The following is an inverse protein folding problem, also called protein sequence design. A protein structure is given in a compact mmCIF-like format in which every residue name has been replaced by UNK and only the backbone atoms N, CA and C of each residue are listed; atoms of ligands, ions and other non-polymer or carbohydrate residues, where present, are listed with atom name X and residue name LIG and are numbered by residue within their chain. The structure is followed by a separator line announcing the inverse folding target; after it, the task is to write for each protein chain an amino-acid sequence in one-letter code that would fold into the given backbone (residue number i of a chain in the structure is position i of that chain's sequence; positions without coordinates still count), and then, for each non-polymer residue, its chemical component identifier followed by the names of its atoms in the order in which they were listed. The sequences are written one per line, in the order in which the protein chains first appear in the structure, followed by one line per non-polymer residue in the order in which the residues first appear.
data_IF_875914287136
#
_entry.id   IF_875914287136
#
_cell.length_a   1.000
_cell.length_b   1.000
_cell.length_c   1.000
_cell.angle_alpha   90.00
_cell.angle_beta   90.00
_cell.angle_gamma   90.00
#
_symmetry.space_group_name_H-M   'P 1'
#
loop_
_entity.id
_entity.type
_entity.pdbx_description
1 polymer ?
#
# COMPACT_ATOMS: atom_id res chain seq x y z
N UNK A 1 17.11 -27.25 11.71
CA UNK A 1 17.82 -27.30 10.29
C UNK A 1 19.29 -26.79 9.95
N UNK A 2 20.66 -27.36 10.05
CA UNK A 2 21.85 -27.08 10.43
C UNK A 2 22.28 -26.70 9.14
N UNK A 3 21.86 -26.82 7.89
CA UNK A 3 23.00 -26.33 6.41
C UNK A 3 22.11 -25.39 5.41
N UNK A 4 22.00 -24.38 5.86
CA UNK A 4 21.37 -23.73 4.51
C UNK A 4 22.38 -22.43 3.90
N UNK A 5 22.55 -21.76 2.83
CA UNK A 5 23.78 -21.04 1.85
C UNK A 5 22.90 -19.85 1.88
N UNK A 6 21.43 -19.27 1.92
CA UNK A 6 21.25 -18.21 2.24
C UNK A 6 18.87 -18.39 2.38
N UNK A 7 19.05 -17.40 3.21
CA UNK A 7 17.73 -17.03 3.36
C UNK A 7 17.24 -15.94 2.83
N UNK A 8 15.94 -16.38 2.42
CA UNK A 8 14.54 -15.79 1.69
C UNK A 8 13.65 -15.66 2.47
N UNK A 9 13.09 -14.59 3.06
CA UNK A 9 12.09 -14.66 3.94
C UNK A 9 10.74 -13.36 3.78
N UNK A 10 9.83 -13.36 4.17
CA UNK A 10 8.65 -12.60 3.92
C UNK A 10 7.97 -12.34 4.65
N UNK A 11 7.35 -11.51 5.52
CA UNK A 11 6.41 -11.24 6.95
C UNK A 11 6.38 -10.08 7.49
N UNK A 12 5.61 -9.55 8.26
CA UNK A 12 5.53 -8.20 8.93
C UNK A 12 6.88 -7.65 9.53
N UNK A 13 6.49 -6.35 9.37
CA UNK A 13 7.94 -5.28 9.96
C UNK A 13 8.36 -5.66 10.91
N UNK A 14 7.77 -6.78 12.23
CA UNK A 14 7.92 -7.28 13.19
C UNK A 14 8.65 -8.35 13.15
N UNK A 15 7.92 -9.49 12.32
CA UNK A 15 8.89 -10.70 11.99
C UNK A 15 10.23 -10.37 11.05
N UNK A 16 9.99 -9.39 10.14
CA UNK A 16 11.64 -9.10 9.37
C UNK A 16 12.55 -8.56 9.89
N UNK A 17 12.33 -7.87 11.19
CA UNK A 17 12.92 -7.51 12.40
C UNK A 17 13.57 -8.61 12.69
N UNK A 18 13.04 -9.21 13.67
CA UNK A 18 13.62 -10.61 14.17
C UNK A 18 14.15 -11.31 13.25
N UNK A 19 14.09 -11.73 12.12
CA UNK A 19 14.90 -12.41 10.93
C UNK A 19 15.95 -11.35 10.34
N UNK A 20 15.89 -10.03 10.23
CA UNK A 20 17.23 -9.41 9.97
C UNK A 20 18.43 -9.75 11.47
N UNK A 21 17.79 -9.80 12.51
CA UNK A 21 18.97 -10.27 13.72
C UNK A 21 19.21 -11.53 13.45
N UNK A 22 18.52 -12.61 13.51
CA UNK A 22 19.01 -13.81 14.00
C UNK A 22 19.62 -14.35 12.44
N UNK A 23 19.67 -14.24 11.18
CA UNK A 23 20.29 -14.74 10.39
C UNK A 23 21.20 -13.09 9.61
N UNK A 24 21.25 -12.40 10.36
CA UNK A 24 22.55 -11.56 10.09
C UNK A 24 24.06 -12.42 9.75
N UNK A 25 24.37 -13.21 9.99
CA UNK A 25 25.31 -14.05 9.52
C UNK A 25 25.22 -14.79 8.17
N UNK A 26 24.28 -14.63 7.32
CA UNK A 26 24.24 -15.15 6.36
C UNK A 26 23.74 -14.19 5.44
N UNK A 27 23.63 -14.67 4.02
CA UNK A 27 23.07 -14.05 3.13
C UNK A 27 22.00 -13.83 2.99
N UNK A 28 20.71 -13.01 3.37
CA UNK A 28 19.53 -13.04 3.26
C UNK A 28 18.95 -11.35 2.31
N UNK A 29 17.98 -12.21 1.79
CA UNK A 29 16.35 -11.50 1.55
C UNK A 29 15.06 -11.27 2.26
N UNK A 30 15.12 -10.18 3.46
CA UNK A 30 13.97 -10.28 3.99
C UNK A 30 13.13 -9.01 3.51
N UNK A 31 12.07 -9.58 3.41
CA UNK A 31 10.86 -8.40 2.82
C UNK A 31 9.53 -8.33 3.58
N UNK A 32 9.55 -6.73 3.90
CA UNK A 32 8.85 -5.97 4.66
C UNK A 32 8.02 -6.05 4.62
N UNK A 33 6.45 -5.51 5.17
CA UNK A 33 5.28 -4.91 4.75
C UNK A 33 5.32 -3.57 3.85
N UNK A 34 4.95 -3.65 2.57
CA UNK A 34 4.88 -2.09 1.89
C UNK A 34 3.50 -2.36 1.50
N UNK A 35 2.96 -1.31 1.20
CA UNK A 35 1.63 -1.01 0.64
C UNK A 35 2.32 0.12 -0.57
N UNK A 36 0.55 -0.12 -1.57
CA UNK A 36 0.03 0.87 -2.69
C UNK A 36 -0.36 2.54 -1.77
N UNK A 37 0.17 3.05 -2.46
CA UNK A 37 -0.42 5.04 -2.30
C UNK A 37 -1.01 5.38 -3.81
N UNK A 38 -1.82 6.32 -3.16
CA UNK A 38 -2.00 7.23 -4.87
C UNK A 38 -2.27 8.52 -4.59
N UNK A 39 -1.54 9.43 -5.34
CA UNK A 39 -1.39 10.77 -5.43
C UNK A 39 -2.85 11.16 -6.52
N UNK A 40 -3.76 12.04 -5.78
CA UNK A 40 -5.17 12.59 -6.45
C UNK A 40 -4.76 13.77 -6.30
N UNK A 41 -5.15 14.38 -7.49
CA UNK A 41 -4.94 16.20 -7.93
C UNK A 41 -6.40 16.78 -7.61
N UNK A 42 -7.44 16.34 -8.12
CA UNK A 42 -8.40 16.66 -8.09
C UNK A 42 -9.52 16.69 -9.55
N UNK A 43 -8.30 16.20 -10.59
CA UNK A 43 -8.46 16.71 -12.07
C UNK A 43 -8.66 14.89 -12.84
N UNK A 44 -8.87 13.86 -12.17
CA UNK A 44 -9.08 12.35 -12.43
C UNK A 44 -10.52 12.86 -12.76
N UNK A 45 -10.28 11.64 -14.13
CA UNK A 45 -11.88 11.29 -14.49
C UNK A 45 -12.75 10.39 -13.87
N UNK A 46 -13.73 10.22 -13.58
CA UNK A 46 -15.01 9.28 -13.40
C UNK A 46 -14.00 7.37 -13.47
N UNK A 47 -13.56 7.58 -14.65
CA UNK A 47 -12.73 6.32 -15.31
C UNK A 47 -11.91 6.06 -14.38
N UNK A 48 -11.27 6.89 -14.19
CA UNK A 48 -9.30 6.74 -13.59
C UNK A 48 -10.12 6.69 -11.76
N UNK A 49 -11.21 7.07 -11.58
CA UNK A 49 -11.17 6.95 -10.00
C UNK A 49 -11.72 5.29 -9.63
N UNK A 50 -12.34 5.10 -10.59
CA UNK A 50 -12.90 3.93 -10.65
C UNK A 50 -11.88 2.72 -11.16
N UNK A 51 -11.11 3.13 -11.59
CA UNK A 51 -10.08 2.33 -11.71
C UNK A 51 -9.38 1.75 -10.63
N UNK A 52 -8.88 3.18 -9.94
CA UNK A 52 -8.67 3.13 -8.73
C UNK A 52 -9.00 2.41 -7.21
N UNK A 53 -10.69 2.39 -7.75
CA UNK A 53 -11.58 1.51 -6.74
C UNK A 53 -10.53 -0.24 -6.83
N UNK A 54 -10.08 -0.47 -8.07
CA UNK A 54 -9.90 -2.05 -8.59
C UNK A 54 -8.60 -1.95 -7.31
N UNK A 55 -7.69 -1.14 -7.40
CA UNK A 55 -6.24 -1.09 -6.98
C UNK A 55 -6.24 -0.96 -5.61
N UNK A 56 -7.48 -0.42 -4.96
CA UNK A 56 -7.91 -0.22 -3.12
C UNK A 56 -8.60 -1.56 -3.26
N UNK A 57 -9.66 -2.35 -3.25
CA UNK A 57 -10.45 -3.35 -3.34
C UNK A 57 -10.37 -4.82 -3.97
N UNK A 58 -9.79 -4.57 -5.01
CA UNK A 58 -8.72 -6.04 -5.12
C UNK A 58 -8.05 -6.52 -4.10
N UNK A 59 -8.42 -8.20 -4.14
CA UNK A 59 -7.91 -8.69 -2.92
C UNK A 59 -8.46 -8.42 -1.54
N UNK A 60 -9.44 -7.87 -1.68
CA UNK A 60 -10.04 -6.77 0.00
C UNK A 60 -8.93 -5.95 0.45
N UNK A 61 -8.01 -5.32 -0.33
CA UNK A 61 -6.88 -4.46 0.33
C UNK A 61 -5.57 -5.48 0.81
N UNK A 62 -5.40 -6.54 0.84
CA UNK A 62 -4.96 -7.00 1.63
C UNK A 62 -3.39 -7.83 0.80
N UNK A 63 -3.44 -6.73 -0.74
CA UNK A 63 -1.99 -7.02 -1.04
C UNK A 63 -1.17 -6.28 -0.64
N UNK A 64 0.49 -6.44 -0.73
CA UNK A 64 1.79 -5.09 -0.48
C UNK A 64 1.37 -4.05 -1.75
N UNK A 65 0.82 -3.87 -3.14
CA UNK A 65 0.29 -3.24 -4.54
C UNK A 65 -1.33 -2.67 -3.61
N UNK A 66 -1.99 -3.01 -3.23
CA UNK A 66 -3.17 -2.72 -2.48
C UNK A 66 -2.98 -0.98 -2.09
N UNK A 67 -3.56 -0.36 -2.45
CA UNK A 67 -4.09 0.95 -2.04
C UNK A 67 -4.43 1.21 -0.68
N UNK A 68 -3.57 1.74 0.34
CA UNK A 68 -3.70 1.70 0.82
C UNK A 68 -4.20 3.46 2.12
N UNK A 69 -3.65 4.33 1.21
CA UNK A 69 -3.56 5.62 1.51
C UNK A 69 -4.01 6.68 0.23
N UNK A 70 -4.13 7.60 0.25
CA UNK A 70 -3.73 8.89 -0.09
C UNK A 70 -3.49 10.10 -0.33
N UNK A 71 -2.82 10.46 -1.33
CA UNK A 71 -2.21 11.68 -0.75
C UNK A 71 -2.89 12.63 -1.71
N UNK A 72 -3.93 13.91 -1.12
CA UNK A 72 -4.67 14.74 -2.07
C UNK A 72 -4.27 16.41 -1.74
N UNK A 73 -5.03 17.33 -2.50
CA UNK A 73 -4.47 18.28 -2.26
C UNK A 73 -5.38 18.98 -1.24
N UNK A 74 -4.90 19.56 -0.66
CA UNK A 74 -5.88 20.95 0.51
C UNK A 74 -7.00 21.29 -0.11
N UNK A 75 -8.47 21.30 0.38
CA UNK A 75 -9.36 21.28 -0.31
C UNK A 75 -10.34 20.31 -1.23
N UNK A 76 -9.90 19.01 -1.24
CA UNK A 76 -9.81 18.18 -1.88
C UNK A 76 -11.65 17.96 -2.04
N UNK A 77 -12.03 17.49 -2.73
CA UNK A 77 -13.61 17.04 -3.12
C UNK A 77 -13.85 15.38 -3.21
N UNK A 78 -13.86 14.83 -1.87
CA UNK A 78 -14.27 13.61 -1.83
C UNK A 78 -15.59 13.04 -2.73
N UNK A 79 -16.77 13.79 -3.20
CA UNK A 79 -17.92 13.29 -3.98
C UNK A 79 -17.35 12.39 -4.82
N UNK A 80 -16.69 12.75 -5.73
CA UNK A 80 -16.45 12.31 -7.24
C UNK A 80 -15.86 10.96 -6.80
N UNK A 81 -14.79 10.87 -6.01
CA UNK A 81 -14.17 9.65 -5.18
C UNK A 81 -15.11 8.59 -4.80
N UNK A 82 -16.28 8.97 -3.87
CA UNK A 82 -17.32 8.37 -3.14
C UNK A 82 -17.69 7.62 -4.51
N UNK A 83 -18.54 8.37 -5.08
CA UNK A 83 -19.75 7.98 -6.13
C UNK A 83 -18.81 6.96 -7.41
N UNK A 84 -16.67 6.92 -7.52
CA UNK A 84 -16.57 6.27 -8.38
C UNK A 84 -16.48 4.93 -7.69
N UNK A 85 -16.03 4.89 -6.36
CA UNK A 85 -16.07 3.55 -5.57
C UNK A 85 -17.43 2.93 -4.44
N UNK A 86 -18.39 3.65 -5.24
CA UNK A 86 -19.94 2.74 -5.52
C UNK A 86 -19.64 1.23 -5.90
N UNK A 87 -19.48 0.70 -6.04
CA UNK A 87 -19.87 -0.71 -7.48
C UNK A 87 -18.97 -1.62 -6.53
N UNK A 88 -18.10 -1.11 -5.42
CA UNK A 88 -17.24 -2.13 -5.08
C UNK A 88 -18.18 -2.15 -3.42
N UNK A 89 -18.81 -1.52 -3.07
CA UNK A 89 -19.61 -1.70 -2.07
C UNK A 89 -19.98 -3.21 -1.34
N UNK A 90 -20.25 -4.15 -2.66
CA UNK A 90 -20.38 -5.20 -2.21
C UNK A 90 -19.10 -6.35 -1.29
N UNK A 91 -18.05 -6.09 -1.17
CA UNK A 91 -16.97 -5.99 -0.36
C UNK A 91 -17.53 -6.81 1.02
N UNK A 92 -18.28 -5.82 1.17
CA UNK A 92 -18.99 -5.85 2.69
C UNK A 92 -19.75 -6.93 2.95
N UNK A 93 -19.95 -7.73 2.25
CA UNK A 93 -20.91 -9.03 1.80
C UNK A 93 -19.69 -10.04 2.16
N UNK A 94 -18.87 -9.98 2.29
CA UNK A 94 -17.92 -10.83 2.67
C UNK A 94 -17.18 -10.77 4.76
N UNK A 95 -17.74 -11.84 4.63
CA UNK A 95 -17.87 -11.37 6.63
C UNK A 95 -16.36 -11.28 7.35
N UNK A 96 -15.37 -11.85 6.43
CA UNK A 96 -14.03 -11.73 7.50
C UNK A 96 -13.77 -10.06 7.53
N UNK A 97 -14.38 -9.26 6.45
CA UNK A 97 -14.48 -7.90 5.83
C UNK A 97 -15.15 -6.77 6.77
N UNK A 98 -16.75 -7.51 6.56
CA UNK A 98 -17.45 -6.94 7.45
C UNK A 98 -17.30 -7.24 9.23
N UNK A 99 -16.70 -7.65 9.35
CA UNK A 99 -16.28 -8.09 11.01
C UNK A 99 -14.74 -6.71 11.32
N UNK A 100 -14.00 -6.53 10.52
CA UNK A 100 -12.91 -5.57 10.48
C UNK A 100 -13.16 -4.14 10.47
N UNK A 101 -14.38 -4.33 9.44
CA UNK A 101 -14.81 -2.88 9.47
C UNK A 101 -15.55 -2.23 10.09
N UNK A 102 -16.40 -2.85 10.53
CA UNK A 102 -17.32 -2.73 12.22
C UNK A 102 -16.18 -2.72 13.35
N UNK A 103 -15.73 -3.24 13.47
CA UNK A 103 -14.18 -3.46 15.08
C UNK A 103 -13.75 -2.06 14.87
N UNK A 104 -13.28 -1.32 13.62
CA UNK A 104 -12.49 -0.30 13.39
C UNK A 104 -13.41 0.72 13.17
N UNK A 105 -14.65 0.60 12.54
CA UNK A 105 -15.91 1.50 13.16
C UNK A 105 -16.10 1.77 14.46
N UNK A 106 -16.11 0.91 14.85
CA UNK A 106 -16.35 1.16 16.88
C UNK A 106 -15.46 2.02 17.76
N UNK A 107 -14.17 1.42 17.43
CA UNK A 107 -13.12 2.09 17.89
C UNK A 107 -12.88 3.45 17.41
N UNK A 108 -12.97 3.73 16.42
CA UNK A 108 -12.74 5.56 15.87
C UNK A 108 -14.09 5.99 16.66
N UNK A 109 -15.09 5.61 16.92
CA UNK A 109 -16.08 5.94 17.50
C UNK A 109 -15.79 6.12 18.87
N UNK A 110 -15.55 5.18 19.58
CA UNK A 110 -15.47 5.61 20.60
C UNK A 110 -14.49 6.17 21.29
N UNK A 111 -13.43 6.21 20.06
CA UNK A 111 -12.52 7.37 20.79
C UNK A 111 -12.43 9.10 20.07
N UNK A 112 -13.71 9.01 19.69
CA UNK A 112 -14.01 10.63 19.10
C UNK A 112 -12.75 10.65 17.68
N UNK A 113 -12.45 9.77 16.67
CA UNK A 113 -11.69 10.47 16.03
C UNK A 113 -12.62 10.61 14.89
N UNK A 114 -12.28 11.49 13.90
CA UNK A 114 -12.69 12.10 13.05
C UNK A 114 -12.16 10.52 12.03
N UNK A 115 -13.83 10.33 11.17
CA UNK A 115 -12.98 9.89 9.87
C UNK A 115 -14.63 10.12 9.09
N UNK A 116 -14.38 9.62 7.61
CA UNK A 116 -15.37 9.45 6.66
C UNK A 116 -16.20 8.23 6.56
N UNK A 117 -17.29 8.15 6.68
CA UNK A 117 -17.81 6.36 5.95
C UNK A 117 -18.75 6.11 5.02
N UNK A 118 -18.45 5.11 4.25
CA UNK A 118 -19.15 4.97 2.65
C UNK A 118 -19.88 3.87 3.39
N UNK A 119 -20.13 3.01 4.16
CA UNK A 119 -21.05 2.33 4.89
C UNK A 119 -19.98 0.70 4.49
N UNK A 120 -18.93 0.95 3.47
CA UNK A 120 -18.32 -0.43 3.28
C UNK A 120 -16.67 0.40 3.75
N UNK A 121 -16.29 1.12 3.48
CA UNK A 121 -14.99 1.67 3.48
C UNK A 121 -14.75 3.10 4.45
N UNK A 122 -13.79 3.05 5.51
CA UNK A 122 -13.54 4.16 6.01
C UNK A 122 -12.61 4.90 5.70
N UNK A 123 -12.37 6.24 5.60
CA UNK A 123 -11.37 6.79 5.41
C UNK A 123 -11.05 7.68 6.93
N UNK A 124 -9.58 8.51 6.82
CA UNK A 124 -9.36 8.58 8.20
C UNK A 124 -7.73 9.65 8.14
N UNK A 125 -7.47 11.09 8.15
CA UNK A 125 -6.72 11.59 8.19
C UNK A 125 -5.38 10.60 9.36
N UNK A 126 -4.63 10.69 8.59
CA UNK A 126 -3.42 9.81 8.98
C UNK A 126 -1.88 9.69 8.29
N UNK A 127 -0.89 9.85 9.38
CA UNK A 127 0.21 10.26 8.67
C UNK A 127 0.87 8.62 8.07
N UNK A 128 0.73 7.79 8.95
CA UNK A 128 1.20 5.97 8.41
C UNK A 128 0.98 5.70 7.09
N UNK A 129 1.84 5.22 6.76
CA UNK A 129 1.15 4.49 4.68
C UNK A 129 0.78 3.24 5.01
N UNK A 130 0.23 3.00 5.68
CA UNK A 130 -0.74 1.36 6.12
C UNK A 130 -1.56 1.69 6.72
N UNK A 131 -2.78 1.05 6.21
CA UNK A 131 -4.06 1.32 7.05
C UNK A 131 -4.54 -0.10 6.97
N UNK A 132 -5.07 0.09 8.16
CA UNK A 132 -6.18 -1.33 8.36
C UNK A 132 -7.20 -1.56 7.29
N UNK A 133 -7.49 -3.29 7.13
CA UNK A 133 -8.38 -3.59 6.38
C UNK A 133 -10.19 -2.80 6.40
N UNK A 134 -10.06 -2.38 5.51
CA UNK A 134 -11.17 -1.47 5.27
C UNK A 134 -11.51 0.09 5.81
N UNK A 135 -10.21 0.22 5.89
CA UNK A 135 -9.83 1.87 6.23
C UNK A 135 -8.80 2.34 5.25
N UNK A 136 -8.67 3.66 4.66
CA UNK A 136 -8.08 3.93 3.35
C UNK A 136 -7.53 5.67 4.40
N UNK A 137 -6.38 5.26 4.37
CA UNK A 137 -5.66 6.70 5.18
C UNK A 137 -5.43 7.82 4.53
N UNK A 138 -5.81 9.11 4.37
CA UNK A 138 -5.29 10.20 3.59
C UNK A 138 -4.39 11.19 4.33
N UNK A 139 -4.04 12.13 3.53
CA UNK A 139 -3.58 13.08 3.96
C UNK A 139 -2.81 14.51 2.88
N UNK A 140 -3.11 15.89 3.85
CA UNK A 140 -3.26 16.65 2.34
C UNK A 140 -1.64 17.07 2.09
N UNK A 141 -1.43 17.73 0.72
CA UNK A 141 -0.78 18.15 0.63
C UNK A 141 -0.92 19.30 -0.34
N UNK A 142 0.48 20.34 -0.20
CA UNK A 142 0.33 21.85 -0.92
C UNK A 142 1.08 21.86 -2.02
N UNK A 143 2.48 21.20 -1.83
CA UNK A 143 3.41 21.12 -2.74
C UNK A 143 3.67 19.97 -3.40
N UNK A 144 3.93 19.43 -4.29
CA UNK A 144 4.63 18.62 -5.16
C UNK A 144 6.01 18.20 -4.66
N UNK A 145 6.84 19.00 -4.56
CA UNK A 145 8.24 18.71 -4.13
C UNK A 145 8.38 18.53 -2.81
N UNK A 146 7.65 18.99 -1.33
CA UNK A 146 7.36 18.44 -0.85
C UNK A 146 6.79 17.05 -0.01
N UNK A 147 5.58 16.60 -1.40
CA UNK A 147 5.45 15.34 -1.71
C UNK A 147 6.66 14.51 -1.95
N UNK A 148 7.08 14.98 -2.80
CA UNK A 148 8.53 14.01 -3.44
C UNK A 148 9.16 13.62 -2.32
N UNK A 149 9.91 14.69 -1.39
CA UNK A 149 10.58 14.81 -0.17
C UNK A 149 10.08 13.46 0.76
N UNK A 150 8.88 13.34 1.17
CA UNK A 150 8.41 12.96 2.32
C UNK A 150 8.00 11.24 1.76
N UNK A 151 7.58 11.35 0.40
CA UNK A 151 7.36 10.10 -0.40
C UNK A 151 9.14 8.88 -0.53
N UNK A 152 10.35 9.69 -0.23
CA UNK A 152 11.57 9.53 -0.55
C UNK A 152 11.60 9.04 0.91
N UNK A 153 11.82 10.12 2.05
CA UNK A 153 11.43 9.37 3.26
C UNK A 153 11.15 8.62 3.60
N UNK A 154 9.49 8.10 3.08
CA UNK A 154 8.75 6.73 3.18
C UNK A 154 9.15 5.63 2.23
N UNK A 155 9.68 5.61 1.32
CA UNK A 155 10.13 4.75 0.37
C UNK A 155 10.39 3.30 0.62
N UNK A 156 10.78 2.94 1.91
CA UNK A 156 10.85 1.38 2.34
C UNK A 156 9.18 0.85 3.14
N UNK A 157 8.55 2.05 2.95
CA UNK A 157 6.70 1.55 3.24
C UNK A 157 6.20 1.39 2.36
N UNK A 158 6.35 2.23 1.05
CA UNK A 158 5.58 2.17 -0.31
C UNK A 158 6.21 0.72 -1.51
N UNK A 159 5.22 0.46 -1.98
CA UNK A 159 5.46 -0.68 -3.03
C UNK A 159 5.47 -0.19 -4.73
N UNK A 160 4.22 0.61 -4.63
CA UNK A 160 4.13 1.31 -5.42
C UNK A 160 3.33 2.98 -5.53
N UNK A 161 3.28 3.61 -6.73
CA UNK A 161 2.51 4.81 -6.61
C UNK A 161 1.48 5.26 -7.43
N UNK A 162 0.53 5.16 -7.13
CA UNK A 162 -1.00 4.96 -8.06
C UNK A 162 -0.51 6.94 -8.44
N UNK A 163 -0.58 7.28 -9.61
CA UNK A 163 -0.80 9.03 -9.87
C UNK A 163 -1.34 9.28 -11.36
N UNK A 164 -2.19 9.60 -11.76
CA UNK A 164 -2.69 10.03 -13.01
C UNK A 164 -1.63 10.38 -14.14
N UNK A 165 -1.59 11.61 -13.36
CA UNK A 165 0.00 12.47 -13.86
C UNK A 165 1.92 11.97 -14.15
N UNK A 166 1.85 10.90 -13.44
CA UNK A 166 2.89 10.19 -13.34
C UNK A 166 4.20 11.33 -13.22
N UNK A 167 3.80 12.44 -12.21
CA UNK A 167 4.37 13.06 -11.40
C UNK A 167 5.49 12.68 -11.03
N UNK A 168 5.67 11.43 -10.05
CA UNK A 168 6.54 11.07 -9.48
C UNK A 168 7.16 8.98 -10.23
N UNK A 169 7.04 9.06 -11.50
CA UNK A 169 7.13 7.48 -12.11
C UNK A 169 5.97 7.10 -11.15
N UNK A 170 4.82 7.25 -11.31
CA UNK A 170 3.85 6.14 -10.50
C UNK A 170 3.15 5.56 -11.94
N UNK A 171 2.43 4.44 -11.79
CA UNK A 171 1.82 4.08 -12.47
C UNK A 171 0.12 4.43 -12.72
N UNK A 172 -0.44 4.32 -13.55
CA UNK A 172 -1.93 4.69 -13.69
C UNK A 172 -2.63 3.86 -13.02
N UNK A 173 -4.03 4.65 -12.62
CA UNK A 173 -5.13 4.17 -11.75
C UNK A 173 -5.24 2.66 -12.37
N UNK A 174 -5.36 1.47 -11.99
CA UNK A 174 -6.27 0.13 -12.27
C UNK A 174 -4.81 -0.70 -12.17
N UNK A 175 -3.39 -0.23 -12.51
CA UNK A 175 -2.48 -0.87 -12.54
C UNK A 175 -1.81 -1.18 -11.70
N UNK A 176 -1.63 -0.98 -10.30
CA UNK A 176 -1.38 -1.64 -9.18
C UNK A 176 -0.91 -2.61 -8.65
N UNK A 177 -2.01 -3.98 -10.14
CA UNK A 177 -2.01 -5.22 -9.18
C UNK A 177 -1.24 -5.86 -10.80
N UNK A 178 -0.32 -5.30 -11.53
CA UNK A 178 0.09 -5.46 -12.72
C UNK A 178 1.86 -4.96 -13.03
N UNK A 179 2.64 -5.82 -11.77
CA UNK A 179 3.61 -5.19 -11.84
C UNK A 179 5.10 -5.79 -12.95
N UNK A 180 5.03 -4.75 -13.36
CA UNK A 180 6.09 -5.19 -14.76
C UNK A 180 7.33 -6.30 -14.23
N UNK A 181 8.25 -7.04 -14.92
CA UNK A 181 9.16 -8.32 -14.66
C UNK A 181 10.38 -7.57 -14.26
N UNK A 182 10.55 -6.96 -13.88
CA UNK A 182 11.57 -5.80 -13.14
C UNK A 182 11.10 -5.55 -11.88
N UNK A 183 9.62 -5.26 -11.32
CA UNK A 183 9.88 -4.56 -10.37
C UNK A 183 9.26 -5.68 -9.40
N UNK A 184 10.26 -5.95 -8.71
CA UNK A 184 10.44 -6.98 -7.39
C UNK A 184 9.97 -6.64 -6.31
N UNK A 185 9.68 -6.90 -5.38
CA UNK A 185 8.57 -6.48 -3.90
C UNK A 185 9.37 -6.24 -3.04
N UNK A 186 10.94 -5.30 -3.37
CA UNK A 186 11.38 -4.28 -2.88
C UNK A 186 12.77 -3.88 -3.22
N UNK A 187 12.20 -3.94 -4.88
CA UNK A 187 13.35 -3.27 -5.78
C UNK A 187 14.70 -4.19 -5.77
N UNK A 188 14.57 -4.73 -4.59
CA UNK A 188 16.07 -6.13 -4.61
C UNK A 188 15.83 -7.45 -6.09
N UNK A 189 16.57 -7.00 -6.71
CA UNK A 189 17.01 -8.09 -7.50
C UNK A 189 17.03 -9.77 -7.20
N UNK A 190 16.28 -10.63 -6.97
CA UNK A 190 16.37 -11.58 -6.42
C UNK A 190 17.21 -12.85 -7.27
N UNK A 191 17.23 -12.59 -8.49
CA UNK A 191 18.12 -13.49 -9.53
C UNK A 191 19.47 -12.95 -9.43
N UNK A 192 19.90 -11.56 -9.15
CA UNK A 192 21.03 -11.29 -9.13
C UNK A 192 21.78 -11.52 -7.68
N UNK A 193 21.00 -11.59 -6.70
CA UNK A 193 21.57 -12.52 -5.40
C UNK A 193 21.74 -14.22 -5.75
N UNK A 194 20.34 -14.82 -6.38
CA UNK A 194 21.10 -16.02 -6.89
C UNK A 194 22.37 -16.83 -7.41
N UNK A 195 22.12 -15.88 -8.27
CA UNK A 195 23.68 -15.66 -9.23
C UNK A 195 24.43 -15.74 -8.45
N UNK A 196 24.48 -14.62 -7.47
CA UNK A 196 25.84 -14.11 -6.60
C UNK A 196 26.48 -15.37 -5.71
N UNK A 197 25.22 -16.01 -5.50
CA UNK A 197 25.59 -17.33 -4.36
C UNK A 197 26.57 -18.62 -5.31
N UNK A 198 24.92 -18.74 -6.29
CA UNK A 198 26.23 -19.50 -7.36
C UNK A 198 27.63 -19.42 -7.39
N UNK A 199 27.57 -18.53 -7.92
CA UNK A 199 29.54 -18.19 -8.37
C UNK A 199 30.23 -18.22 -6.90
N UNK A 200 29.91 -17.70 -5.57
CA UNK A 200 30.73 -17.60 -4.60
C UNK A 200 30.98 -19.39 -3.78
N UNK A 201 30.12 -19.98 -4.72
CA UNK A 201 30.21 -21.62 -3.99
C UNK A 201 30.89 -22.66 -5.59
N UNK A 202 31.09 -22.10 -6.29
CA UNK A 202 32.27 -22.35 -7.58
C UNK A 202 33.62 -22.00 -7.44
#
# INVERSE_FOLDING_TARGET
MTKFDAVIATGSNNTARYFSYHYRNHPYIIRKNRNGIAILDGKETMEELLALGDDIFRYFGLGCRSVAKLFIPEHYDFNAFFEAILPYRKIINHKKYKNNYKHIRSIYLVNQTPFLDTGFVLLKENEAIASPIGVIYYQYYSDHSKLEEHLKDKAEEIQCIVDHNKILQGIKPGQAQEPALWEYANNVDTIKFLVKLYRSHS
#
